data_IF_012082608209
#
_entry.id   IF_012082608209
#
_cell.length_a   1.000
_cell.length_b   1.000
_cell.length_c   1.000
_cell.angle_alpha   90.00
_cell.angle_beta   90.00
_cell.angle_gamma   90.00
#
_symmetry.space_group_name_H-M   'P 1'
#
loop_
_entity.id
_entity.type
_entity.pdbx_description
1 polymer ?
#
# COMPACT_ATOMS: atom_id res chain seq x y z
N UNK A 1 4.35 -4.66 33.52
CA UNK A 1 3.77 -4.00 31.89
C UNK A 1 2.75 -3.60 32.50
N UNK A 2 1.66 -3.76 32.83
CA UNK A 2 0.77 -2.78 32.90
C UNK A 2 0.10 -1.66 33.60
N UNK A 3 0.96 -0.65 34.16
CA UNK A 3 1.10 0.33 34.99
C UNK A 3 1.02 1.44 33.78
N UNK A 4 2.23 1.52 32.64
CA UNK A 4 2.13 2.28 31.81
C UNK A 4 1.10 2.26 30.80
N UNK A 5 0.44 0.93 30.78
CA UNK A 5 -0.42 1.03 29.31
C UNK A 5 -1.72 2.16 29.42
N UNK A 6 -2.32 2.65 30.50
CA UNK A 6 -3.44 3.64 29.95
C UNK A 6 -2.48 4.63 29.53
N UNK A 7 -1.65 5.32 30.13
CA UNK A 7 -0.73 6.45 29.48
C UNK A 7 -0.13 6.15 28.29
N UNK A 8 0.11 5.39 27.91
CA UNK A 8 1.00 4.95 26.53
C UNK A 8 -0.47 5.05 25.55
N UNK A 9 -1.56 4.29 25.54
CA UNK A 9 -2.55 4.37 25.30
C UNK A 9 -3.23 5.52 24.91
N UNK A 10 -2.94 6.46 26.01
CA UNK A 10 -3.67 7.52 25.80
C UNK A 10 -3.06 8.87 25.08
N UNK A 11 -1.68 7.96 24.92
CA UNK A 11 -0.37 8.84 24.13
C UNK A 11 -0.12 8.73 22.57
N UNK A 12 -0.15 7.40 22.49
CA UNK A 12 0.36 6.63 20.90
C UNK A 12 -1.05 6.37 20.50
N UNK A 13 -2.20 6.17 21.13
CA UNK A 13 -3.12 5.46 20.49
C UNK A 13 -3.42 3.78 20.80
N UNK A 14 -3.92 3.03 20.24
CA UNK A 14 -4.41 1.71 20.69
C UNK A 14 -3.12 1.02 20.27
N UNK A 15 -2.93 -0.06 21.46
CA UNK A 15 -1.58 -0.20 21.59
C UNK A 15 -1.01 -2.24 20.26
N UNK A 16 -2.50 -2.20 19.35
CA UNK A 16 -1.81 -2.50 18.08
C UNK A 16 -1.07 -1.57 17.23
N UNK A 17 -1.01 -0.36 17.26
CA UNK A 17 -0.35 0.63 16.30
C UNK A 17 1.21 0.63 17.00
N UNK A 18 1.87 0.20 17.60
CA UNK A 18 3.03 0.61 18.26
C UNK A 18 3.24 -0.85 18.30
N UNK A 19 2.72 -2.23 18.24
CA UNK A 19 3.46 -3.52 17.71
C UNK A 19 4.31 -4.03 16.57
N UNK A 20 5.31 -4.01 17.25
CA UNK A 20 6.49 -3.90 16.74
C UNK A 20 6.43 -5.40 15.52
N UNK A 21 5.90 -6.43 15.65
CA UNK A 21 5.68 -7.71 15.01
C UNK A 21 5.17 -6.79 13.39
N UNK A 22 4.17 -6.58 13.31
CA UNK A 22 4.09 -6.02 11.53
C UNK A 22 5.80 -5.73 11.10
N UNK A 23 6.83 -4.60 11.66
CA UNK A 23 8.13 -4.28 11.43
C UNK A 23 9.24 -5.68 11.52
N UNK A 24 8.77 -6.57 12.69
CA UNK A 24 9.21 -7.67 12.87
C UNK A 24 9.29 -8.92 11.88
N UNK A 25 7.97 -9.04 11.26
CA UNK A 25 7.86 -9.88 10.15
C UNK A 25 8.12 -9.50 9.15
N UNK A 26 8.39 -8.38 8.54
CA UNK A 26 8.90 -8.01 7.05
C UNK A 26 10.75 -8.39 7.19
N UNK A 27 11.06 -8.69 8.01
CA UNK A 27 12.68 -9.00 8.40
C UNK A 27 12.65 -10.21 7.10
N UNK A 28 11.08 -11.36 7.49
CA UNK A 28 11.68 -12.66 6.34
C UNK A 28 11.52 -12.30 5.05
N UNK A 29 10.81 -11.22 4.71
CA UNK A 29 10.69 -10.59 3.09
C UNK A 29 12.41 -9.59 3.11
N UNK A 30 13.10 -8.98 3.59
CA UNK A 30 14.47 -9.17 3.64
C UNK A 30 15.30 -9.64 3.49
N UNK A 31 15.19 -10.81 4.18
CA UNK A 31 16.09 -11.66 4.37
C UNK A 31 15.87 -13.20 3.05
N UNK A 32 14.34 -12.75 2.18
CA UNK A 32 14.38 -13.67 1.34
C UNK A 32 15.42 -12.69 0.00
N UNK A 33 14.85 -11.64 -0.09
CA UNK A 33 15.67 -10.62 -1.18
C UNK A 33 17.07 -10.67 -1.14
N UNK A 34 17.50 -10.69 0.05
CA UNK A 34 19.02 -10.77 0.69
C UNK A 34 19.76 -12.21 -0.27
N UNK A 35 19.11 -13.23 0.22
CA UNK A 35 18.93 -14.71 -0.38
C UNK A 35 19.95 -14.90 -1.84
N UNK A 36 18.22 -14.69 -2.29
CA UNK A 36 18.25 -14.20 -3.77
C UNK A 36 19.26 -13.22 -4.56
N UNK A 37 19.87 -12.11 -3.57
CA UNK A 37 20.98 -11.01 -4.26
C UNK A 37 21.95 -11.84 -5.07
N UNK A 38 22.72 -10.91 -6.04
CA UNK A 38 23.89 -11.86 -6.55
C UNK A 38 25.26 -11.22 -5.67
N UNK A 39 25.09 -11.06 -4.50
CA UNK A 39 25.59 -11.00 -2.88
C UNK A 39 26.99 -9.59 -3.40
N UNK A 40 26.92 -9.46 -4.42
CA UNK A 40 27.81 -8.51 -4.62
C UNK A 40 27.43 -6.77 -4.69
N UNK A 41 26.69 -6.61 -4.19
CA UNK A 41 25.67 -5.25 -3.78
C UNK A 41 24.64 -5.55 -3.11
N UNK A 42 24.21 -6.57 -2.10
CA UNK A 42 23.06 -6.85 -1.51
C UNK A 42 22.09 -5.19 -0.91
N UNK A 43 22.77 -4.55 -0.98
CA UNK A 43 21.66 -3.37 -0.19
C UNK A 43 20.97 -2.69 -1.79
N UNK A 44 21.63 -2.51 -2.93
CA UNK A 44 21.35 -1.77 -4.09
C UNK A 44 20.26 -3.32 -4.60
N UNK A 45 20.48 -4.69 -4.79
CA UNK A 45 19.39 -5.52 -5.24
C UNK A 45 18.08 -5.62 -4.62
N UNK A 46 18.73 -5.35 -2.76
CA UNK A 46 16.94 -5.56 -2.52
C UNK A 46 16.65 -4.11 -3.05
N UNK A 47 16.93 -2.56 -2.68
CA UNK A 47 16.68 -1.97 -3.46
C UNK A 47 15.58 -1.74 -4.89
N UNK A 48 16.25 -2.49 -5.54
CA UNK A 48 15.54 -2.61 -6.62
C UNK A 48 14.26 -3.32 -6.86
N UNK A 49 14.67 -4.39 -6.45
CA UNK A 49 13.77 -5.73 -5.40
C UNK A 49 12.06 -5.06 -5.04
N UNK A 50 12.67 -4.17 -3.97
CA UNK A 50 11.38 -3.37 -3.02
C UNK A 50 11.11 -2.74 -4.38
N UNK A 51 11.59 -1.28 -5.13
CA UNK A 51 10.97 -0.51 -6.21
C UNK A 51 10.25 -1.67 -7.14
N UNK A 52 10.90 -2.80 -7.42
CA UNK A 52 10.29 -3.65 -8.69
C UNK A 52 8.51 -3.85 -7.89
N UNK A 53 8.71 -4.47 -6.93
CA UNK A 53 7.06 -4.64 -5.96
C UNK A 53 6.51 -3.30 -6.13
N UNK A 54 6.68 -2.75 -5.32
CA UNK A 54 5.69 -0.99 -5.88
C UNK A 54 5.74 -0.65 -6.73
N UNK A 55 5.90 -0.95 -8.02
CA UNK A 55 5.88 -0.87 -9.10
C UNK A 55 4.77 -1.65 -9.74
N UNK A 56 5.05 -2.41 -9.10
CA UNK A 56 3.94 -4.07 -10.07
C UNK A 56 2.66 -3.72 -9.20
N UNK A 57 2.65 -2.83 -7.62
CA UNK A 57 1.65 -3.06 -6.75
C UNK A 57 0.69 -1.32 -7.41
N UNK A 58 1.64 -0.41 -7.74
CA UNK A 58 0.81 0.34 -8.91
C UNK A 58 0.13 0.13 -9.88
N UNK A 59 0.84 -0.68 -10.64
CA UNK A 59 0.34 -1.16 -12.66
C UNK A 59 -0.75 -1.49 -11.85
N UNK A 60 -0.75 -2.63 -11.26
CA UNK A 60 -1.84 -3.72 -10.99
C UNK A 60 -3.12 -2.81 -9.79
N UNK A 61 -3.18 -2.00 -9.25
CA UNK A 61 -3.60 -1.04 -8.82
C UNK A 61 -4.57 -0.24 -9.46
N UNK A 62 -4.05 -0.24 -10.95
CA UNK A 62 -4.07 0.71 -11.89
C UNK A 62 -4.36 2.38 -11.22
N UNK A 63 -3.36 2.55 -10.91
CA UNK A 63 -2.59 4.24 -10.19
C UNK A 63 -2.49 5.01 -11.56
N UNK A 64 -2.43 5.77 -11.10
CA UNK A 64 -2.07 6.70 -12.55
C UNK A 64 -0.67 7.50 -12.30
N UNK A 65 0.10 7.69 -13.39
CA UNK A 65 1.41 7.88 -13.22
C UNK A 65 1.51 8.75 -13.97
N UNK A 66 2.41 9.68 -13.64
CA UNK A 66 2.70 10.90 -14.48
C UNK A 66 3.61 10.85 -15.29
N UNK A 67 3.32 11.37 -16.64
CA UNK A 67 4.35 11.25 -17.87
C UNK A 67 4.69 12.59 -17.95
N UNK A 68 6.10 13.04 -17.43
CA UNK A 68 6.72 14.24 -17.50
C UNK A 68 6.74 15.00 -19.05
N UNK A 69 7.01 14.13 -20.14
CA UNK A 69 7.21 14.30 -21.54
C UNK A 69 5.99 14.89 -22.02
N UNK A 70 4.85 14.14 -21.61
CA UNK A 70 3.68 14.85 -22.19
C UNK A 70 2.60 15.60 -21.14
N UNK A 71 3.47 15.78 -19.84
CA UNK A 71 2.87 16.44 -19.22
C UNK A 71 1.13 15.89 -18.83
N UNK A 72 1.07 14.95 -19.27
CA UNK A 72 -0.36 14.42 -18.68
C UNK A 72 -0.05 13.28 -17.64
N UNK A 73 -0.93 12.96 -16.71
CA UNK A 73 -1.34 11.59 -16.36
C UNK A 73 -1.99 10.51 -17.00
N UNK A 74 -1.18 9.37 -17.02
CA UNK A 74 -1.55 8.08 -17.74
C UNK A 74 -2.22 7.02 -17.01
N UNK A 75 -2.59 6.08 -17.66
CA UNK A 75 -3.21 5.23 -16.24
C UNK A 75 -2.29 3.84 -17.14
N UNK A 76 -1.86 2.76 -16.12
CA UNK A 76 -1.89 1.18 -16.54
C UNK A 76 -3.11 0.97 -17.95
N UNK A 77 -2.68 0.22 -18.79
CA UNK A 77 -3.41 -0.84 -19.71
C UNK A 77 -4.73 -1.19 -18.90
N UNK A 78 -5.73 -1.40 -19.20
CA UNK A 78 -6.80 -2.17 -19.02
C UNK A 78 -6.61 -3.53 -18.54
N UNK A 79 -5.83 -3.86 -19.14
CA UNK A 79 -5.78 -5.26 -19.59
C UNK A 79 -4.83 -5.37 -18.02
N UNK A 80 -4.00 -5.02 -17.68
CA UNK A 80 -3.11 -5.31 -16.34
C UNK A 80 -4.16 -5.39 -15.65
N UNK A 81 -5.14 -3.78 -14.90
CA UNK A 81 -5.65 -4.10 -14.21
C UNK A 81 -6.78 -5.18 -13.80
N UNK A 82 -7.57 -5.60 -15.58
CA UNK A 82 -7.97 -6.88 -15.29
C UNK A 82 -7.91 -7.98 -15.11
N UNK A 83 -6.47 -8.43 -15.30
CA UNK A 83 -5.90 -9.48 -14.76
C UNK A 83 -6.43 -9.92 -13.13
N UNK A 84 -5.78 -8.77 -12.50
CA UNK A 84 -6.26 -8.61 -10.84
C UNK A 84 -7.45 -8.53 -10.26
N UNK A 85 -8.29 -8.52 -11.26
CA UNK A 85 -10.03 -8.39 -11.26
C UNK A 85 -10.42 -9.32 -11.36
N UNK A 86 -9.94 -10.48 -12.31
CA UNK A 86 -10.61 -11.69 -12.45
C UNK A 86 -9.88 -12.55 -11.58
N UNK A 87 -8.69 -12.21 -10.77
CA UNK A 87 -8.06 -13.30 -9.93
C UNK A 87 -8.05 -13.49 -8.78
N UNK A 88 -9.15 -14.07 -7.63
CA UNK A 88 -9.13 -13.60 -6.29
C UNK A 88 -7.56 -13.50 -5.54
N UNK A 89 -6.84 -14.60 -6.28
CA UNK A 89 -5.41 -15.43 -5.43
C UNK A 89 -4.48 -13.79 -5.65
N UNK A 90 -4.61 -13.08 -6.80
CA UNK A 90 -4.20 -11.72 -6.96
C UNK A 90 -4.35 -10.34 -6.04
N UNK A 91 -5.44 -10.67 -5.91
CA UNK A 91 -6.02 -9.85 -4.69
C UNK A 91 -5.55 -10.01 -3.62
N UNK A 92 -5.99 -10.80 -3.16
CA UNK A 92 -5.30 -11.32 -2.12
C UNK A 92 -3.73 -10.89 -1.11
N UNK A 93 -2.61 -11.06 -2.80
CA UNK A 93 -1.74 -11.26 -2.38
C UNK A 93 -1.23 -9.79 -2.57
N UNK A 94 -2.03 -8.94 -2.93
CA UNK A 94 -1.92 -7.12 -2.95
C UNK A 94 -2.33 -6.99 -1.94
N UNK A 95 -3.10 -7.81 -0.77
CA UNK A 95 -3.74 -6.84 0.34
C UNK A 95 -5.19 -6.24 -0.13
N UNK A 96 -5.42 -6.75 -1.24
CA UNK A 96 -6.83 -5.74 -1.86
C UNK A 96 -8.17 -7.16 -2.11
N UNK A 97 -8.85 -6.67 -1.64
CA UNK A 97 -10.22 -7.93 -1.52
C UNK A 97 -11.75 -6.81 -2.54
N UNK A 98 -11.88 -7.25 -3.47
CA UNK A 98 -13.51 -6.83 -4.50
C UNK A 98 -14.48 -6.77 -2.73
N UNK A 99 -14.65 -7.71 -2.24
CA UNK A 99 -15.59 -7.50 -1.12
C UNK A 99 -15.62 -6.94 -0.01
N UNK A 100 -14.19 -6.43 0.44
CA UNK A 100 -13.67 -5.24 1.27
C UNK A 100 -14.23 -4.21 1.16
N UNK A 101 -13.89 -3.45 -0.17
CA UNK A 101 -14.22 -2.13 -1.21
C UNK A 101 -15.78 -1.89 -0.76
N UNK A 102 -16.53 -2.57 -0.83
CA UNK A 102 -18.19 -2.48 -0.80
C UNK A 102 -18.45 -2.05 1.02
N UNK A 103 -17.66 -2.55 2.13
CA UNK A 103 -17.72 -2.16 3.66
C UNK A 103 -17.17 -0.61 3.42
N UNK A 104 -15.38 -0.81 2.70
CA UNK A 104 -15.09 0.47 2.81
C UNK A 104 -15.60 1.78 2.00
N UNK A 105 -16.46 1.79 0.95
CA UNK A 105 -17.61 2.57 0.47
C UNK A 105 -18.72 2.81 1.63
N UNK A 106 -19.37 1.98 2.25
CA UNK A 106 -20.30 2.43 3.11
C UNK A 106 -19.70 3.20 4.10
N UNK A 107 -18.44 2.39 4.58
CA UNK A 107 -17.99 3.68 5.69
C UNK A 107 -17.52 4.88 5.40
N UNK A 108 -16.94 5.10 4.49
CA UNK A 108 -16.69 6.26 3.98
C UNK A 108 -17.36 7.38 3.09
N UNK A 109 -18.63 6.57 2.82
CA UNK A 109 -19.98 7.08 2.77
C UNK A 109 -21.16 7.79 4.20
N UNK A 110 -20.49 6.74 5.12
CA UNK A 110 -20.79 7.28 6.58
C UNK A 110 -20.17 8.18 7.33
N UNK A 111 -19.02 8.75 6.77
CA UNK A 111 -18.19 9.19 6.86
C UNK A 111 -18.39 10.98 6.88
N UNK A 112 -18.18 10.79 5.10
CA UNK A 112 -18.49 11.92 3.83
C UNK A 112 -19.41 12.45 3.90
N UNK A 113 -20.82 12.33 4.66
CA UNK A 113 -21.79 12.97 4.71
C UNK A 113 -21.95 14.68 4.58
N UNK A 114 -20.47 15.36 4.61
CA UNK A 114 -21.17 17.01 4.47
C UNK A 114 -19.98 17.00 2.99
N UNK A 115 -20.73 17.34 2.39
CA UNK A 115 -20.33 17.98 0.96
C UNK A 115 -19.08 17.61 -0.24
N UNK A 116 -18.23 17.11 0.08
CA UNK A 116 -16.90 16.58 -0.83
C UNK A 116 -16.90 14.57 -0.95
N UNK A 117 -17.65 14.79 -2.22
CA UNK A 117 -17.78 14.40 -3.35
C UNK A 117 -17.48 14.13 -4.65
N UNK A 118 -16.12 14.28 -4.70
CA UNK A 118 -15.73 14.49 -6.15
C UNK A 118 -14.53 13.21 -6.27
N UNK A 119 -15.72 11.92 -6.81
CA UNK A 119 -15.41 11.38 -8.77
C UNK A 119 -13.78 10.44 -8.55
N UNK A 120 -14.01 9.13 -8.86
CA UNK A 120 -12.74 8.10 -9.00
C UNK A 120 -11.46 8.68 -9.24
N UNK A 121 -11.13 7.83 -8.25
CA UNK A 121 -9.34 7.81 -7.78
C UNK A 121 -9.19 7.90 -6.28
N UNK A 122 -8.97 7.04 -6.19
CA UNK A 122 -7.74 6.78 -4.56
C UNK A 122 -7.02 8.37 -4.90
N UNK A 123 -7.02 9.43 -4.43
CA UNK A 123 -5.54 10.43 -4.45
C UNK A 123 -5.01 10.21 -3.68
N UNK A 124 -3.89 9.59 -2.98
CA UNK A 124 -2.81 9.85 -2.32
C UNK A 124 -2.25 10.91 -2.36
N UNK A 125 -2.73 12.21 -2.09
CA UNK A 125 -1.51 13.43 -1.99
C UNK A 125 -0.61 13.37 -0.97
N UNK A 126 0.70 12.87 -1.44
CA UNK A 126 1.62 12.83 -0.69
C UNK A 126 1.84 14.42 -0.51
N UNK A 127 1.35 15.23 0.35
CA UNK A 127 1.53 16.52 0.39
C UNK A 127 2.56 16.71 1.90
N UNK A 128 4.30 16.99 1.61
CA UNK A 128 4.94 17.53 2.48
C UNK A 128 5.17 16.79 3.51
N UNK A 129 6.24 15.85 3.50
CA UNK A 129 6.81 15.39 4.80
C UNK A 129 8.34 15.44 4.22
N UNK A 130 8.62 16.89 4.27
CA UNK A 130 10.37 17.22 4.49
C UNK A 130 10.20 18.95 5.06
#
# INVERSE_FOLDING_TARGET
>A
MLLHLPDSIKRFGPTSLFATEKIESYNGILRQASIHSNKQAPGRDIAITFANYSNLKHLLSNEMIYDEKNMSWDSPSSNASNIVKDQPILQRSMGYSSADYKNLQQVLKSMLNHEEVLHEGVFIVVSHIF
#
